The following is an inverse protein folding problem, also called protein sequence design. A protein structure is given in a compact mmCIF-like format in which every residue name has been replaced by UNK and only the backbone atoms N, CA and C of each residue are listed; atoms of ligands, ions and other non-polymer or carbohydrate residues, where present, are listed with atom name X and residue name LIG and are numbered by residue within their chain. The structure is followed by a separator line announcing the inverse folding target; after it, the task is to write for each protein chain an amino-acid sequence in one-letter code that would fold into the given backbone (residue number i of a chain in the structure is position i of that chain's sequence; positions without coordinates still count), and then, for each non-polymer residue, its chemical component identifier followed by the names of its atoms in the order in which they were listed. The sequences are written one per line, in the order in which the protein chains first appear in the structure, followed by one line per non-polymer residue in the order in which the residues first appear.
data_IF_179473354633
#
_entry.id   IF_179473354633
#
_cell.length_a   1.000
_cell.length_b   1.000
_cell.length_c   1.000
_cell.angle_alpha   90.00
_cell.angle_beta   90.00
_cell.angle_gamma   90.00
#
_symmetry.space_group_name_H-M   'P 1'
#
loop_
_entity.id
_entity.type
_entity.pdbx_description
1 polymer ?
#
# COMPACT_ATOMS: atom_id res chain seq x y z
N UNK A 1 -14.93 -20.68 -4.18
CA UNK A 1 -15.12 -20.83 -2.73
C UNK A 1 -15.43 -19.41 -2.40
N UNK A 2 -14.25 -18.74 -1.95
CA UNK A 2 -14.52 -17.02 -1.79
C UNK A 2 -16.14 -16.60 -2.31
N UNK A 3 -15.98 -16.43 -4.10
CA UNK A 3 -17.13 -16.03 -4.95
C UNK A 3 -18.41 -16.58 -4.67
N UNK A 4 -18.43 -17.42 -4.13
CA UNK A 4 -19.96 -18.49 -3.65
C UNK A 4 -20.86 -17.80 -2.52
N UNK A 5 -19.75 -16.66 -1.60
CA UNK A 5 -20.36 -16.36 -0.75
C UNK A 5 -20.98 -14.71 -1.19
N UNK A 6 -21.95 -14.39 0.06
CA UNK A 6 -22.40 -13.31 -0.53
C UNK A 6 -21.90 -11.88 -0.87
N UNK A 7 -21.54 -11.34 -1.85
CA UNK A 7 -20.81 -9.89 -1.85
C UNK A 7 -21.70 -8.47 -2.76
N UNK A 8 -21.00 -7.71 -2.42
CA UNK A 8 -21.81 -6.86 -3.40
C UNK A 8 -21.28 -6.73 -4.87
N UNK A 9 -22.03 -6.31 -5.62
CA UNK A 9 -21.62 -6.36 -6.65
C UNK A 9 -20.19 -5.28 -6.99
N UNK A 10 -19.88 -4.27 -6.17
CA UNK A 10 -18.27 -3.43 -5.94
C UNK A 10 -17.62 -4.45 -5.14
N UNK A 11 -17.98 -5.38 -4.22
CA UNK A 11 -16.87 -6.12 -4.25
C UNK A 11 -16.61 -7.46 -4.84
N UNK A 12 -17.61 -8.00 -5.81
CA UNK A 12 -17.41 -8.50 -6.84
C UNK A 12 -16.56 -8.31 -8.34
N UNK A 13 -16.69 -7.38 -8.05
CA UNK A 13 -15.75 -6.29 -9.42
C UNK A 13 -14.16 -6.22 -8.89
N UNK A 14 -14.14 -5.37 -7.32
CA UNK A 14 -12.50 -5.31 -6.94
C UNK A 14 -11.81 -6.85 -6.51
N UNK A 15 -12.63 -8.24 -6.03
CA UNK A 15 -12.07 -8.98 -6.30
C UNK A 15 -11.66 -9.84 -7.74
N UNK A 16 -12.27 -9.71 -8.46
CA UNK A 16 -12.16 -9.90 -9.76
C UNK A 16 -11.05 -9.55 -10.34
N UNK A 17 -11.27 -7.96 -9.79
CA UNK A 17 -9.64 -7.58 -10.61
C UNK A 17 -8.44 -7.90 -10.03
N UNK A 18 -8.45 -7.69 -8.59
CA UNK A 18 -7.33 -8.49 -7.79
C UNK A 18 -7.20 -9.63 -8.48
N UNK A 19 -7.78 -10.67 -8.56
CA UNK A 19 -7.86 -11.94 -9.65
C UNK A 19 -6.83 -12.14 -10.22
N UNK A 20 -7.67 -10.98 -11.40
CA UNK A 20 -7.08 -11.05 -12.93
C UNK A 20 -5.82 -10.83 -13.05
N UNK A 21 -5.28 -9.94 -11.62
CA UNK A 21 -3.55 -9.36 -11.88
C UNK A 21 -2.66 -9.37 -11.31
N UNK A 22 -3.35 -10.52 -9.57
CA UNK A 22 -2.12 -10.90 -9.05
C UNK A 22 -1.36 -12.15 -9.64
N UNK A 23 -0.27 -12.28 -9.37
CA UNK A 23 1.08 -13.36 -9.36
C UNK A 23 0.01 -14.57 -9.13
N UNK A 24 -0.03 -15.92 -9.68
CA UNK A 24 -0.19 -17.28 -9.02
C UNK A 24 0.12 -17.65 -7.83
N UNK A 25 1.35 -17.64 -7.33
CA UNK A 25 1.67 -18.00 -5.80
C UNK A 25 0.68 -17.07 -4.65
N UNK A 26 0.67 -15.32 -5.56
CA UNK A 26 -0.95 -14.98 -4.26
C UNK A 26 -2.15 -15.36 -4.11
N UNK A 27 -2.76 -16.53 -5.31
CA UNK A 27 -3.77 -16.87 -5.33
C UNK A 27 -3.47 -18.25 -4.17
N UNK A 28 -2.27 -19.50 -4.39
CA UNK A 28 -1.87 -20.10 -3.76
C UNK A 28 -1.57 -20.32 -2.21
N UNK A 29 -1.29 -19.31 -2.02
CA UNK A 29 -0.40 -18.79 -0.37
C UNK A 29 -1.61 -18.00 0.49
N UNK A 30 -2.67 -17.76 -0.03
CA UNK A 30 -3.53 -16.63 0.71
C UNK A 30 -5.11 -17.14 0.62
N UNK A 31 -6.26 -17.46 1.36
CA UNK A 31 -7.34 -17.80 1.06
C UNK A 31 -8.22 -16.59 0.61
N UNK A 32 -8.82 -16.91 0.37
CA UNK A 32 -9.88 -15.73 -0.44
C UNK A 32 -10.67 -14.86 0.15
N UNK A 33 -11.10 -15.31 1.80
CA UNK A 33 -11.14 -14.30 3.11
C UNK A 33 -10.41 -13.11 2.96
N UNK A 34 -8.98 -13.86 3.12
CA UNK A 34 -7.95 -12.31 3.05
C UNK A 34 -8.06 -11.43 2.18
N UNK A 35 -8.31 -11.70 0.92
CA UNK A 35 -8.43 -11.07 0.10
C UNK A 35 -10.12 -9.89 0.28
N UNK A 36 -10.69 -10.60 0.37
CA UNK A 36 -12.17 -9.84 0.31
C UNK A 36 -11.82 -9.04 1.89
N UNK A 37 -11.25 -9.33 2.74
CA UNK A 37 -10.96 -8.44 4.10
C UNK A 37 -10.15 -7.05 3.75
N UNK A 38 -9.19 -7.52 2.23
CA UNK A 38 -8.74 -6.28 1.86
C UNK A 38 -9.27 -5.39 1.50
N UNK A 39 -10.30 -5.77 0.35
CA UNK A 39 -11.17 -5.14 -0.31
C UNK A 39 -12.19 -4.26 0.49
N UNK A 40 -12.78 -5.02 1.49
CA UNK A 40 -13.21 -4.46 2.13
C UNK A 40 -12.79 -2.72 3.50
N UNK A 41 -11.46 -3.19 3.70
CA UNK A 41 -10.44 -2.02 4.20
C UNK A 41 -10.17 -1.21 3.72
N UNK A 42 -10.31 -1.08 2.05
CA UNK A 42 -9.92 -0.54 1.14
C UNK A 42 -11.15 0.63 1.01
N UNK A 43 -12.31 -0.26 0.62
CA UNK A 43 -13.49 0.40 0.50
C UNK A 43 -13.97 1.52 2.18
N UNK A 44 -13.38 0.69 3.38
CA UNK A 44 -13.73 1.57 4.23
C UNK A 44 -12.91 2.76 4.23
N UNK A 45 -11.55 2.50 4.05
CA UNK A 45 -10.94 3.62 3.94
C UNK A 45 -11.28 4.41 2.50
N UNK A 46 -11.78 4.63 1.79
CA UNK A 46 -12.59 5.62 0.73
C UNK A 46 -13.77 6.02 0.98
N UNK A 47 -14.81 5.21 2.15
CA UNK A 47 -15.92 5.66 2.77
C UNK A 47 -15.35 7.12 3.80
N UNK A 48 -14.56 6.69 4.56
CA UNK A 48 -14.01 7.34 6.01
C UNK A 48 -13.59 8.19 5.75
N UNK A 49 -12.41 8.74 4.88
CA UNK A 49 -11.59 9.75 4.82
C UNK A 49 -12.48 10.62 3.54
N UNK A 50 -11.87 11.88 3.72
CA UNK A 50 -11.89 12.47 3.02
C UNK A 50 -11.77 12.76 1.97
N UNK A 51 -10.93 12.40 1.46
CA UNK A 51 -9.92 12.26 0.08
C UNK A 51 -11.05 11.44 -0.55
N UNK A 52 -11.85 10.62 -0.34
CA UNK A 52 -12.14 8.84 -0.78
C UNK A 52 -13.26 9.69 -1.95
N UNK A 53 -13.87 10.87 -2.07
CA UNK A 53 -14.81 11.12 -3.11
C UNK A 53 -13.96 11.97 -4.19
N UNK A 54 -12.44 11.94 -4.02
CA UNK A 54 -11.56 13.07 -4.82
C UNK A 54 -10.98 12.15 -5.37
N UNK A 55 -10.34 10.94 -5.10
CA UNK A 55 -9.14 10.04 -5.37
C UNK A 55 -10.67 9.28 -6.57
N UNK A 56 -10.08 9.06 -7.95
CA UNK A 56 -10.90 9.14 -9.59
C UNK A 56 -10.78 7.49 -9.06
N UNK A 57 -11.63 6.33 -9.72
CA UNK A 57 -12.13 5.19 -9.74
C UNK A 57 -10.80 4.80 -9.95
N UNK A 58 -10.52 5.19 -11.11
CA UNK A 58 -8.92 4.11 -12.12
C UNK A 58 -7.58 4.43 -10.93
N UNK A 59 -7.42 5.40 -10.39
CA UNK A 59 -6.31 5.62 -9.12
C UNK A 59 -6.75 4.64 -7.68
N UNK A 60 -7.62 4.90 -7.51
CA UNK A 60 -8.31 3.50 -6.77
C UNK A 60 -7.57 2.30 -7.14
N UNK A 61 -8.42 1.89 -8.30
CA UNK A 61 -8.67 0.35 -8.54
C UNK A 61 -7.07 0.20 -8.66
N UNK A 62 -6.25 0.65 -9.55
CA UNK A 62 -4.62 0.36 -9.58
C UNK A 62 -3.59 0.80 -8.75
N UNK A 63 -4.14 1.84 -7.33
CA UNK A 63 -3.23 2.16 -6.48
C UNK A 63 -3.07 2.54 -4.93
N UNK A 64 -4.66 2.22 -4.91
CA UNK A 64 -5.49 1.54 -3.37
C UNK A 64 -5.64 0.16 -3.27
N UNK A 65 -6.49 -0.32 -4.22
CA UNK A 65 -6.72 -1.50 -4.12
C UNK A 65 -5.94 -2.73 -3.56
N UNK A 66 -5.05 -2.51 -4.98
CA UNK A 66 -3.69 -4.18 -4.93
C UNK A 66 -3.11 -4.08 -3.32
N UNK A 67 -3.03 -5.02 -2.82
CA UNK A 67 -2.21 -5.34 -1.73
C UNK A 67 -0.69 -5.39 -2.00
N UNK A 68 -0.48 -6.15 -3.28
CA UNK A 68 1.34 -6.54 -3.46
C UNK A 68 1.48 -5.12 -3.81
N UNK A 69 3.12 -4.66 -3.37
CA UNK A 69 4.01 -3.86 -3.88
C UNK A 69 4.76 -3.81 -5.01
N UNK A 70 5.76 -4.99 -4.50
CA UNK A 70 6.74 -5.64 -4.98
C UNK A 70 7.22 -7.14 -4.85
N UNK A 71 7.70 -7.75 -4.07
CA UNK A 71 8.09 -9.38 -3.96
C UNK A 71 8.09 -9.53 -2.78
N UNK A 72 7.58 -8.51 -1.64
CA UNK A 72 7.57 -8.79 0.05
C UNK A 72 6.65 -10.16 -0.20
N UNK A 73 6.66 -10.90 1.29
CA UNK A 73 5.13 -11.34 1.45
C UNK A 73 3.83 -10.53 1.98
N UNK A 74 2.94 -11.11 1.73
CA UNK A 74 1.63 -10.08 2.00
C UNK A 74 1.30 -10.60 3.47
N UNK A 75 0.52 -9.86 4.10
CA UNK A 75 0.50 -9.67 5.44
C UNK A 75 -0.98 -8.98 5.56
N UNK A 76 -1.61 -9.09 7.06
CA UNK A 76 -2.76 -8.25 7.58
C UNK A 76 -2.09 -6.71 7.52
N UNK A 77 -0.97 -6.36 7.00
CA UNK A 77 -0.69 -4.60 6.95
C UNK A 77 -1.73 -3.89 6.64
N UNK A 78 -2.76 -3.55 5.93
CA UNK A 78 -3.63 -3.07 5.89
C UNK A 78 -5.06 -2.60 6.47
N UNK A 79 -5.54 -3.76 7.68
CA UNK A 79 -5.96 -3.49 8.59
C UNK A 79 -5.06 -3.04 9.77
N UNK A 80 -4.06 -3.45 10.07
CA UNK A 80 -3.18 -2.74 10.87
C UNK A 80 -2.93 -0.94 11.07
N UNK A 81 -2.64 -0.97 9.46
CA UNK A 81 -2.17 0.41 9.68
C UNK A 81 -3.16 1.55 9.42
N UNK A 82 -4.59 1.01 9.12
CA UNK A 82 -5.89 1.83 8.61
C UNK A 82 -6.07 2.30 10.22
N UNK A 83 -5.97 1.26 11.23
CA UNK A 83 -6.32 1.16 12.44
C UNK A 83 -5.42 2.07 13.34
N UNK A 84 -4.19 2.35 12.93
CA UNK A 84 -3.23 3.35 13.48
C UNK A 84 -3.46 4.89 12.90
N UNK A 85 -3.30 4.56 11.38
CA UNK A 85 -3.34 5.77 10.93
C UNK A 85 -4.55 6.96 11.07
N UNK A 86 -6.04 6.23 10.67
CA UNK A 86 -7.01 6.97 10.75
C UNK A 86 -7.14 8.07 11.19
N UNK A 87 -7.22 7.88 12.63
CA UNK A 87 -7.27 8.80 13.93
C UNK A 87 -5.88 10.15 13.17
N UNK A 88 -4.98 10.23 12.95
CA UNK A 88 -3.49 10.69 12.40
C UNK A 88 -4.36 11.61 11.13
N UNK A 89 -4.95 11.17 10.76
CA UNK A 89 -4.92 11.67 9.11
C UNK A 89 -6.60 12.11 8.76
N UNK A 90 -7.30 11.67 9.45
CA UNK A 90 -8.89 11.61 8.60
C UNK A 90 -9.22 13.71 8.71
N UNK A 91 -8.66 14.15 9.38
CA UNK A 91 -8.73 15.71 9.48
C UNK A 91 -7.83 16.95 9.00
N UNK A 92 -6.91 16.16 8.30
CA UNK A 92 -5.92 16.60 7.42
C UNK A 92 -6.56 16.39 5.92
N UNK A 93 -5.82 17.45 5.28
CA UNK A 93 -5.84 18.19 3.62
C UNK A 93 -4.96 16.59 2.57
N UNK A 94 -5.66 16.20 1.79
CA UNK A 94 -4.78 15.32 1.10
C UNK A 94 -3.28 15.02 1.42
N UNK A 95 -2.48 16.41 0.80
CA UNK A 95 -1.47 16.89 0.67
C UNK A 95 -0.53 16.56 2.15
N UNK A 96 -1.40 17.00 3.34
CA UNK A 96 -0.94 17.17 4.77
C UNK A 96 -0.84 15.44 5.07
N UNK A 97 -1.62 15.01 4.90
CA UNK A 97 -1.87 13.35 4.88
C UNK A 97 -0.84 12.51 4.58
N UNK A 98 -0.75 12.87 3.20
CA UNK A 98 0.46 12.30 2.58
C UNK A 98 2.33 12.41 3.57
N UNK A 99 1.91 13.78 3.85
CA UNK A 99 3.40 13.68 4.64
C UNK A 99 3.26 13.27 6.30
N UNK A 100 2.24 13.09 6.82
CA UNK A 100 1.82 13.01 8.12
C UNK A 100 1.94 11.46 7.51
N UNK A 101 1.91 10.38 6.71
CA UNK A 101 2.47 9.16 6.65
C UNK A 101 3.50 8.88 6.93
N UNK A 102 4.06 9.77 6.19
CA UNK A 102 5.55 9.40 5.54
C UNK A 102 6.58 9.38 6.73
N UNK A 103 5.60 10.64 7.67
CA UNK A 103 6.32 10.55 8.56
C UNK A 103 6.51 9.46 10.06
N UNK A 104 4.94 9.22 9.65
CA UNK A 104 4.62 8.12 10.52
C UNK A 104 5.76 6.87 10.57
N UNK A 105 5.75 6.36 8.78
CA UNK A 105 6.54 5.74 8.51
C UNK A 105 7.92 5.68 9.00
N UNK A 106 8.90 7.08 8.99
CA UNK A 106 9.99 7.17 9.26
C UNK A 106 10.20 7.15 11.07
N UNK A 107 9.01 7.55 11.63
CA UNK A 107 9.36 7.04 13.34
C UNK A 107 9.09 5.18 13.35
N UNK A 108 8.65 4.37 12.15
CA UNK A 108 9.09 3.11 12.63
C UNK A 108 10.17 2.41 12.09
N UNK A 109 10.48 2.50 10.78
CA UNK A 109 11.34 1.58 10.01
C UNK A 109 12.62 3.11 9.47
N UNK A 110 14.06 2.15 10.10
CA UNK A 110 15.16 2.88 9.90
C UNK A 110 16.23 2.35 8.51
N UNK A 111 16.33 3.15 7.71
CA UNK A 111 17.16 2.59 6.23
C UNK A 111 18.56 1.71 6.82
N UNK A 112 18.75 0.63 6.61
CA UNK A 112 19.94 -0.03 6.99
C UNK A 112 19.75 -1.53 4.92
N UNK A 113 21.38 -0.69 4.79
CA UNK A 113 21.86 -1.59 3.42
C UNK A 113 21.33 -2.78 3.45
N UNK A 114 20.98 -3.81 2.51
CA UNK A 114 20.87 -5.61 2.53
C UNK A 114 20.38 -5.71 1.30
N UNK A 115 20.87 -6.91 1.31
CA UNK A 115 20.76 -7.53 -0.52
C UNK A 115 19.50 -8.37 -0.12
N UNK A 116 19.21 -8.97 1.35
CA UNK A 116 18.02 -10.00 1.43
C UNK A 116 16.39 -9.66 0.75
N UNK A 117 15.67 -10.60 0.63
CA UNK A 117 14.78 -10.64 0.18
C UNK A 117 13.53 -9.28 0.86
N UNK A 118 12.54 -8.89 0.04
CA UNK A 118 11.98 -7.74 0.93
C UNK A 118 11.16 -8.21 1.60
N UNK A 119 10.68 -7.64 2.98
CA UNK A 119 10.28 -7.93 3.86
C UNK A 119 8.99 -7.43 4.07
N UNK A 120 7.94 -8.12 4.48
CA UNK A 120 6.63 -7.64 4.57
C UNK A 120 6.35 -6.34 5.20
N UNK A 121 5.07 -5.51 5.28
CA UNK A 121 4.84 -4.26 5.72
C UNK A 121 5.23 -4.21 7.05
N UNK A 122 4.26 -5.94 7.92
CA UNK A 122 4.85 -5.59 9.76
C UNK A 122 5.75 -6.09 9.94
N UNK A 123 6.66 -7.07 9.16
CA UNK A 123 8.10 -7.27 9.45
C UNK A 123 8.41 -6.09 9.66
N UNK A 124 8.74 -5.47 8.60
CA UNK A 124 9.54 -4.20 8.55
C UNK A 124 9.40 -3.44 9.87
N UNK A 125 8.04 -3.50 10.25
CA UNK A 125 7.68 -2.46 11.37
C UNK A 125 8.18 -3.36 12.88
N UNK A 126 7.88 -5.01 12.92
CA UNK A 126 8.91 -5.38 14.18
C UNK A 126 10.14 -5.22 14.09
N UNK A 127 11.61 -5.48 12.74
CA UNK A 127 12.42 -5.31 13.22
C UNK A 127 12.84 -3.80 13.13
N UNK A 128 12.03 -2.73 12.67
CA UNK A 128 12.78 -1.38 12.40
C UNK A 128 13.82 -1.05 11.72
N UNK A 129 13.92 -1.90 10.93
CA UNK A 129 15.32 -1.81 10.10
C UNK A 129 14.96 -2.09 8.45
N UNK A 130 14.80 -1.27 7.41
CA UNK A 130 14.68 -1.77 5.98
C UNK A 130 15.88 -1.01 5.20
N UNK A 131 15.98 -1.64 3.64
CA UNK A 131 16.42 -1.42 2.77
C UNK A 131 15.70 -0.55 2.30
N UNK A 132 15.65 0.63 1.07
CA UNK A 132 14.88 1.29 -0.05
C UNK A 132 13.96 0.59 -0.37
N UNK A 133 14.04 -0.69 -1.10
CA UNK A 133 12.72 -2.18 -0.89
C UNK A 133 11.52 -1.82 -0.07
N UNK A 134 12.12 -2.13 1.17
CA UNK A 134 11.48 -2.00 2.57
C UNK A 134 10.32 -1.30 3.03
N UNK A 135 11.61 0.06 2.82
CA UNK A 135 10.93 1.77 3.50
C UNK A 135 9.85 1.73 2.26
N UNK A 136 10.04 1.75 0.89
CA UNK A 136 9.21 2.65 -0.15
C UNK A 136 7.64 1.41 -0.07
N UNK A 137 8.31 0.18 0.17
CA UNK A 137 6.94 -1.39 -0.03
C UNK A 137 6.00 -1.04 1.22
N UNK A 138 7.35 -0.67 2.53
CA UNK A 138 6.12 -0.33 3.77
C UNK A 138 5.27 1.33 3.53
N UNK A 139 5.60 2.16 2.69
CA UNK A 139 5.31 3.71 2.97
C UNK A 139 3.93 3.39 1.92
N UNK A 140 4.37 2.59 0.92
CA UNK A 140 2.94 2.27 0.03
C UNK A 140 1.96 1.65 0.46
N UNK A 141 2.33 0.53 1.70
CA UNK A 141 1.22 -0.41 1.94
C UNK A 141 0.41 0.45 2.76
N UNK A 142 1.13 1.70 3.66
CA UNK A 142 0.64 2.67 5.33
C UNK A 142 0.12 3.61 3.95
N UNK A 143 0.00 4.15 3.42
CA UNK A 143 -0.88 5.31 2.37
C UNK A 143 -1.67 4.31 1.60
N UNK A 144 -1.76 3.37 0.92
CA UNK A 144 -2.79 2.76 0.39
C UNK A 144 -3.78 2.36 1.80
N UNK A 145 -3.50 2.38 2.94
CA UNK A 145 -3.84 1.61 4.01
C UNK A 145 -4.91 2.88 4.30
N UNK A 146 -5.30 3.71 4.02
CA UNK A 146 -5.63 4.88 4.13
C UNK A 146 -6.47 5.93 2.98
N UNK A 147 -6.42 4.87 2.03
CA UNK A 147 -7.20 5.77 0.92
C UNK A 147 -6.17 6.17 0.16
N UNK A 148 -5.34 6.27 0.10
CA UNK A 148 -4.01 7.71 -0.88
C UNK A 148 -3.61 6.83 -1.75
N UNK A 149 -4.08 7.13 -3.13
CA UNK A 149 -2.98 6.24 -4.51
C UNK A 149 -1.59 6.59 -3.89
N UNK A 150 -1.29 5.22 -4.13
CA UNK A 150 0.60 5.10 -4.04
C UNK A 150 1.02 4.55 -4.92
N UNK A 151 2.22 4.24 -5.50
CA UNK A 151 3.26 3.57 -6.08
C UNK A 151 4.37 3.62 -5.42
N UNK A 152 4.96 2.36 -5.64
CA UNK A 152 6.83 2.28 -5.70
C UNK A 152 7.16 2.12 -7.48
N UNK A 153 8.07 3.22 -7.06
CA UNK A 153 9.30 3.45 -8.30
C UNK A 153 10.33 2.96 -8.19
N UNK A 154 10.75 2.20 -9.02
CA UNK A 154 12.32 1.18 -8.93
C UNK A 154 13.16 1.96 -10.29
N UNK A 155 14.11 1.72 -9.80
CA UNK A 155 15.22 1.91 -10.96
C UNK A 155 16.12 0.69 -10.78
N UNK A 156 16.55 0.08 -11.74
CA UNK A 156 18.08 -0.82 -11.81
C UNK A 156 19.26 -0.36 -11.81
N UNK A 157 19.50 0.89 -11.78
CA UNK A 157 20.72 1.55 -11.72
C UNK A 157 20.18 2.86 -11.54
N UNK A 158 20.96 3.37 -10.24
CA UNK A 158 20.58 5.07 -10.03
C UNK A 158 22.17 5.61 -10.64
N UNK A 159 21.67 7.53 -10.96
CA UNK A 159 21.97 8.31 -11.68
C UNK A 159 23.83 8.08 -11.31
N UNK A 160 24.41 8.03 -10.12
CA UNK A 160 25.67 8.14 -9.89
C UNK A 160 26.34 6.61 -9.25
N UNK A 161 25.85 5.66 -9.21
CA UNK A 161 26.18 4.52 -8.91
C UNK A 161 25.94 3.38 -9.06
N UNK A 162 26.36 2.34 -9.52
CA UNK A 162 25.60 1.22 -10.04
C UNK A 162 24.80 0.07 -9.28
N UNK A 163 24.20 0.56 -8.44
CA UNK A 163 23.09 0.48 -6.94
C UNK A 163 21.61 0.98 -7.67
N UNK A 164 20.75 -0.51 -7.47
CA UNK A 164 19.54 -0.17 -7.75
C UNK A 164 18.91 0.76 -6.40
N UNK A 165 17.89 1.53 -7.00
CA UNK A 165 17.47 2.52 -6.50
C UNK A 165 15.52 2.00 -6.50
N UNK A 166 15.16 2.30 -4.96
CA UNK A 166 13.46 2.58 -4.81
C UNK A 166 12.98 3.62 -4.22
N UNK A 167 11.54 4.22 -4.56
CA UNK A 167 11.08 5.33 -3.76
C UNK A 167 9.75 5.33 -3.91
N UNK A 168 8.61 5.91 -3.51
CA UNK A 168 7.81 6.66 -3.56
C UNK A 168 6.95 7.26 -4.12
N UNK A 169 5.92 7.63 -4.89
CA UNK A 169 5.24 8.16 -5.45
C UNK A 169 3.70 8.09 -4.94
N UNK A 170 3.07 9.18 -4.44
CA UNK A 170 1.59 9.22 -3.58
C UNK A 170 0.99 10.21 -4.51
N UNK A 171 -0.46 10.10 -5.37
CA UNK A 171 -1.17 11.09 -5.46
C UNK A 171 -1.89 11.64 -5.02
N UNK A 172 -1.63 13.24 -5.19
CA UNK A 172 -2.99 14.12 -4.41
C UNK A 172 -3.27 14.95 -5.73
N UNK A 173 -4.57 15.54 -6.26
CA UNK A 173 -5.35 16.11 -6.83
C UNK A 173 -4.51 16.13 -7.74
N UNK A 174 -4.65 15.34 -8.54
CA UNK A 174 -3.86 15.51 -10.08
C UNK A 174 -2.63 14.97 -10.17
N UNK A 175 -1.65 14.98 -8.96
CA UNK A 175 -0.47 15.06 -9.76
C UNK A 175 0.04 13.53 -8.67
N UNK A 176 1.44 13.37 -9.31
CA UNK A 176 2.28 12.53 -8.51
C UNK A 176 3.34 13.41 -7.71
N UNK A 177 3.48 12.88 -6.52
CA UNK A 177 4.62 13.30 -5.83
C UNK A 177 5.91 12.37 -5.40
N UNK A 178 6.53 12.84 -5.50
CA UNK A 178 7.84 12.35 -4.94
C UNK A 178 7.67 12.26 -3.54
N UNK A 179 8.22 11.10 -2.64
CA UNK A 179 8.65 10.86 -1.31
C UNK A 179 10.11 10.41 -0.97
N UNK A 180 11.03 10.76 -0.42
CA UNK A 180 11.84 10.08 0.23
C UNK A 180 11.40 8.65 0.87
N UNK A 181 12.31 7.61 0.66
CA UNK A 181 12.05 6.13 1.29
C UNK A 181 13.53 6.19 2.00
#
# INVERSE_FOLDING_TARGET
QVFEQPMSDEQKEAMTFLYAYMPLADIADHPGEFYLENVDYAFKAREEMPWGKVVPEREFRHFVLPIRVNNENLDDSRKVFYEELKDRVKNLSLYDAVLEVNHWCHEKVIYTPSDARTSSPLASVKTAYGRCGEESTFTVAALRSVGIPARQVYTPRWAHTDDNHAWVEAWVDGKWYFLGA
#
